data_IF_581167837333
#
_entry.id   IF_581167837333
#
_cell.length_a   1.000
_cell.length_b   1.000
_cell.length_c   1.000
_cell.angle_alpha   90.00
_cell.angle_beta   90.00
_cell.angle_gamma   90.00
#
_symmetry.space_group_name_H-M   'P 1'
#
loop_
_entity.id
_entity.type
_entity.pdbx_description
1 polymer ?
#
# COMPACT_ATOMS: atom_id res chain seq x y z
N UNK A 1 12.98 -18.27 12.01
CA UNK A 1 12.32 -18.87 12.21
C UNK A 1 10.98 -18.83 11.37
N UNK A 2 10.72 -19.83 10.66
CA UNK A 2 9.81 -19.74 9.64
C UNK A 2 8.62 -19.80 9.94
N UNK A 3 7.40 -18.71 9.76
CA UNK A 3 6.08 -18.58 9.66
C UNK A 3 5.35 -19.28 8.41
N UNK A 4 4.32 -19.87 8.86
CA UNK A 4 2.73 -19.76 7.75
C UNK A 4 1.75 -19.36 8.40
N UNK A 5 1.40 -18.57 7.09
CA UNK A 5 0.05 -17.55 7.17
C UNK A 5 -1.09 -18.16 7.05
N UNK A 6 -2.10 -18.78 7.84
CA UNK A 6 -3.20 -19.27 7.14
C UNK A 6 -4.42 -18.27 7.50
N UNK A 7 -5.43 -18.36 6.68
CA UNK A 7 -6.60 -17.65 6.29
C UNK A 7 -7.75 -18.40 5.76
N UNK A 8 -8.32 -18.42 7.08
CA UNK A 8 -9.92 -19.31 7.26
C UNK A 8 -10.99 -18.06 6.96
N UNK A 9 -11.83 -19.11 6.14
CA UNK A 9 -13.11 -18.44 5.05
C UNK A 9 -13.77 -18.79 3.84
N UNK A 10 -14.72 -18.86 3.86
CA UNK A 10 -15.00 -19.52 2.35
C UNK A 10 -15.35 -18.33 1.62
N UNK A 11 -15.51 -16.81 2.10
CA UNK A 11 -15.35 -16.01 1.53
C UNK A 11 -14.20 -14.98 0.58
N UNK A 12 -13.35 -15.53 1.27
CA UNK A 12 -11.87 -15.55 0.71
C UNK A 12 -11.70 -15.90 -0.37
N UNK A 13 -11.92 -17.41 -0.51
CA UNK A 13 -11.80 -18.58 -2.16
C UNK A 13 -13.05 -18.44 -2.81
N UNK A 14 -14.19 -17.26 -2.52
CA UNK A 14 -15.28 -16.96 -3.66
C UNK A 14 -14.77 -15.79 -4.06
N UNK A 15 -13.11 -14.82 -3.82
CA UNK A 15 -12.96 -13.69 -4.04
C UNK A 15 -13.80 -12.73 -3.57
N UNK A 16 -15.07 -12.80 -2.76
CA UNK A 16 -15.81 -11.48 -2.09
C UNK A 16 -15.31 -10.98 -1.37
N UNK A 17 -14.47 -11.30 -0.71
CA UNK A 17 -13.19 -10.18 0.54
C UNK A 17 -11.38 -10.33 -0.33
N UNK A 18 -10.94 -9.31 -0.14
CA UNK A 18 -9.54 -9.26 -0.22
C UNK A 18 -9.15 -9.02 0.64
N UNK A 19 -8.00 -10.47 1.40
CA UNK A 19 -7.41 -11.09 2.33
C UNK A 19 -6.01 -9.79 2.74
N UNK A 20 -6.79 -8.82 3.24
CA UNK A 20 -5.55 -7.56 3.73
C UNK A 20 -5.35 -8.46 5.22
N UNK A 21 -5.53 -9.03 6.08
CA UNK A 21 -4.47 -9.51 6.92
C UNK A 21 -4.01 -10.14 7.02
N UNK A 22 -3.63 -10.93 5.69
CA UNK A 22 -2.09 -11.91 5.75
C UNK A 22 -0.96 -10.74 4.78
N UNK A 23 -1.49 -9.83 4.18
CA UNK A 23 -0.60 -8.74 3.71
C UNK A 23 -0.08 -8.05 5.24
N UNK A 24 -0.63 -7.46 5.96
CA UNK A 24 -0.59 -6.90 6.86
C UNK A 24 0.31 -7.96 8.10
N UNK A 25 -0.27 -8.68 8.47
CA UNK A 25 0.77 -10.04 9.18
C UNK A 25 2.04 -10.12 8.37
N UNK A 26 1.68 -10.00 7.02
CA UNK A 26 3.28 -10.54 6.75
C UNK A 26 4.38 -9.69 6.75
N UNK A 27 3.67 -8.67 6.97
CA UNK A 27 4.57 -6.99 6.82
C UNK A 27 5.40 -6.74 8.35
N UNK A 28 4.51 -6.58 9.01
CA UNK A 28 4.94 -6.36 10.97
C UNK A 28 5.50 -7.78 11.01
N UNK A 29 5.47 -9.29 10.70
CA UNK A 29 6.16 -10.58 10.79
C UNK A 29 7.93 -10.19 10.06
N UNK A 30 8.30 -9.58 9.16
CA UNK A 30 8.99 -9.46 8.34
C UNK A 30 9.59 -8.32 9.36
N UNK A 31 9.05 -6.77 9.89
CA UNK A 31 9.73 -6.10 10.68
C UNK A 31 10.16 -6.59 11.75
N UNK A 32 9.69 -7.68 12.39
CA UNK A 32 10.33 -8.24 13.22
C UNK A 32 11.13 -9.86 13.26
N UNK A 33 11.94 -9.01 11.86
CA UNK A 33 12.40 -10.60 11.57
C UNK A 33 12.38 -11.58 11.19
N UNK A 34 11.04 -12.39 11.72
CA UNK A 34 10.53 -13.70 10.69
C UNK A 34 9.89 -13.58 9.42
N UNK A 35 10.35 -14.74 9.02
CA UNK A 35 10.65 -15.57 7.52
C UNK A 35 8.99 -16.06 7.45
N UNK A 36 8.02 -15.57 6.45
CA UNK A 36 7.44 -15.53 5.91
C UNK A 36 7.20 -16.32 4.78
N UNK A 37 7.53 -18.22 4.76
CA UNK A 37 8.10 -18.83 3.79
C UNK A 37 6.54 -19.58 3.05
N UNK A 38 5.76 -19.41 3.90
CA UNK A 38 4.31 -19.70 3.24
C UNK A 38 2.63 -19.09 3.60
N UNK A 39 1.95 -18.79 2.51
CA UNK A 39 0.28 -18.08 2.83
C UNK A 39 -0.49 -19.66 2.41
N UNK A 40 -1.34 -19.96 2.79
CA UNK A 40 -2.58 -21.00 3.14
C UNK A 40 -3.83 -20.31 2.67
N UNK A 41 -4.91 -20.48 2.31
CA UNK A 41 -6.39 -19.80 2.40
C UNK A 41 -6.96 -21.12 2.43
N UNK A 42 -8.38 -21.42 3.25
CA UNK A 42 -8.84 -22.67 3.44
C UNK A 42 -10.33 -22.24 3.65
N UNK A 43 -11.35 -22.35 3.23
CA UNK A 43 -12.59 -22.43 3.66
C UNK A 43 -13.43 -23.00 4.83
N UNK A 44 -14.41 -23.19 5.15
CA UNK A 44 -15.10 -23.05 6.56
C UNK A 44 -15.31 -24.52 6.13
N UNK A 45 -14.80 -25.76 5.97
CA UNK A 45 -14.38 -27.63 6.01
C UNK A 45 -13.34 -27.91 7.04
N UNK A 46 -13.90 -28.36 7.70
CA UNK A 46 -13.04 -29.15 8.63
C UNK A 46 -11.85 -30.06 8.17
N UNK A 47 -12.07 -30.97 6.93
CA UNK A 47 -11.51 -31.77 6.40
C UNK A 47 -10.01 -31.01 5.76
N UNK A 48 -10.44 -29.98 5.27
CA UNK A 48 -9.51 -29.21 4.07
C UNK A 48 -8.03 -28.58 5.41
N UNK A 49 -8.95 -27.55 6.64
CA UNK A 49 -8.73 -27.05 7.49
C UNK A 49 -7.55 -27.74 8.05
N UNK A 50 -8.15 -29.01 8.71
CA UNK A 50 -6.84 -29.99 9.21
C UNK A 50 -5.85 -30.08 8.35
N UNK A 51 -6.09 -30.81 7.31
CA UNK A 51 -4.84 -30.85 6.04
C UNK A 51 -3.93 -29.89 6.01
N UNK A 52 -4.16 -28.35 6.08
CA UNK A 52 -3.59 -27.32 6.06
C UNK A 52 -2.98 -27.33 7.32
N UNK A 53 -3.58 -27.48 8.57
CA UNK A 53 -2.81 -27.51 9.82
C UNK A 53 -1.46 -28.64 9.82
N UNK A 54 -2.01 -29.72 9.55
CA UNK A 54 -1.19 -30.60 9.39
C UNK A 54 0.00 -30.50 8.22
N UNK A 55 -0.30 -29.87 7.45
CA UNK A 55 0.95 -29.51 6.65
C UNK A 55 1.97 -28.31 7.27
N UNK A 56 1.25 -27.58 7.41
CA UNK A 56 1.99 -26.40 8.21
C UNK A 56 3.30 -26.61 9.21
N UNK A 57 2.33 -27.21 9.57
CA UNK A 57 3.14 -28.24 11.21
C UNK A 57 4.27 -28.96 10.97
N UNK A 58 4.98 -29.46 9.35
CA UNK A 58 5.64 -30.26 9.08
C UNK A 58 6.86 -28.83 8.23
N UNK A 59 6.66 -27.66 8.21
CA UNK A 59 7.36 -26.89 7.58
C UNK A 59 7.37 -25.33 8.20
N UNK A 60 7.32 -25.14 9.25
CA UNK A 60 6.57 -24.25 9.83
C UNK A 60 6.97 -23.94 11.20
N UNK A 61 7.70 -22.92 11.85
CA UNK A 61 8.12 -23.17 13.28
C UNK A 61 7.12 -22.33 14.42
N UNK A 62 6.00 -21.67 13.58
CA UNK A 62 5.04 -20.29 14.26
C UNK A 62 3.59 -20.82 12.40
N UNK A 63 2.59 -21.10 13.39
CA UNK A 63 1.91 -20.91 12.23
C UNK A 63 0.93 -20.11 12.67
N UNK A 64 0.36 -19.09 12.23
CA UNK A 64 -0.40 -18.24 12.62
C UNK A 64 -1.41 -18.15 11.63
N UNK A 65 -2.66 -18.27 12.48
CA UNK A 65 -4.05 -18.52 11.41
C UNK A 65 -4.89 -17.14 11.70
N UNK A 66 -5.71 -16.54 11.11
CA UNK A 66 -6.85 -15.53 10.88
C UNK A 66 -8.21 -15.73 10.43
N UNK A 67 -9.09 -15.92 11.15
CA UNK A 67 -10.84 -16.04 11.17
C UNK A 67 -11.09 -17.12 11.62
N UNK A 68 -12.55 -17.42 11.84
CA UNK A 68 -13.32 -18.66 12.43
C UNK A 68 -12.77 -18.60 13.67
N UNK A 69 -13.37 -17.65 14.80
CA UNK A 69 -12.94 -17.74 15.99
C UNK A 69 -14.21 -17.21 16.70
N UNK A 70 -15.17 -16.80 15.87
CA UNK A 70 -16.42 -16.04 16.13
C UNK A 70 -17.53 -17.30 17.35
N UNK A 71 -18.20 -16.96 17.35
CA UNK A 71 -19.28 -17.77 18.14
C UNK A 71 -20.71 -18.94 17.26
N UNK A 72 -20.81 -18.39 16.05
CA UNK A 72 -21.09 -19.22 15.12
C UNK A 72 -20.54 -20.64 14.53
N UNK A 73 -22.07 -21.30 14.01
CA UNK A 73 -21.58 -23.03 13.49
C UNK A 73 -20.63 -22.39 12.39
N UNK A 74 -19.74 -21.71 11.55
CA UNK A 74 -18.98 -21.74 10.48
C UNK A 74 -17.71 -21.80 11.18
N UNK A 75 -17.80 -21.08 12.76
CA UNK A 75 -16.48 -20.75 13.99
C UNK A 75 -15.86 -22.00 13.68
N UNK A 76 -15.30 -22.84 13.23
CA UNK A 76 -14.55 -24.52 13.54
C UNK A 76 -13.24 -24.09 13.78
N UNK A 77 -12.19 -23.19 13.58
CA UNK A 77 -10.88 -22.90 13.73
C UNK A 77 -10.24 -23.73 14.90
N UNK A 78 -10.77 -23.44 15.77
CA UNK A 78 -9.97 -23.81 17.63
C UNK A 78 -10.23 -25.17 17.26
N UNK A 79 -11.65 -25.56 17.25
CA UNK A 79 -12.22 -27.33 17.27
C UNK A 79 -11.11 -28.00 15.98
N UNK A 80 -11.09 -27.37 14.90
CA UNK A 80 -10.34 -28.07 13.53
C UNK A 80 -8.64 -28.39 14.12
N UNK A 81 -8.14 -27.20 14.71
CA UNK A 81 -6.95 -27.08 15.51
C UNK A 81 -6.86 -28.45 16.63
N UNK A 82 -7.50 -28.30 17.03
CA UNK A 82 -7.52 -28.84 18.68
C UNK A 82 -7.51 -30.54 18.10
N UNK A 83 -8.36 -31.09 17.32
CA UNK A 83 -8.43 -32.35 16.67
C UNK A 83 -7.41 -32.52 15.71
N UNK A 84 -6.77 -31.74 14.57
CA UNK A 84 -5.48 -32.09 14.29
C UNK A 84 -4.12 -32.37 14.97
N UNK A 85 -3.90 -31.54 16.45
CA UNK A 85 -3.03 -31.91 17.68
C UNK A 85 -3.16 -32.51 18.88
N UNK A 86 -4.49 -33.33 18.40
CA UNK A 86 -5.28 -34.31 19.28
C UNK A 86 -5.53 -34.14 21.48
N UNK A 87 -5.60 -32.52 20.95
CA UNK A 87 -6.19 -31.81 22.07
C UNK A 87 -7.89 -31.82 22.73
N UNK A 88 -8.51 -32.38 23.80
CA UNK A 88 -9.58 -31.71 24.21
C UNK A 88 -10.03 -30.33 23.71
N UNK A 89 -10.92 -30.34 23.39
CA UNK A 89 -11.45 -29.02 23.64
C UNK A 89 -12.42 -28.81 24.92
N UNK A 90 -11.74 -27.84 25.94
CA UNK A 90 -12.27 -27.35 27.34
C UNK A 90 -12.50 -25.94 27.71
N UNK A 91 -13.23 -25.78 28.32
CA UNK A 91 -13.90 -24.40 29.02
C UNK A 91 -13.21 -23.96 29.23
N UNK A 92 -12.35 -22.65 29.43
CA UNK A 92 -11.97 -21.65 29.74
C UNK A 92 -12.17 -20.59 30.61
N UNK A 93 -11.89 -20.25 31.84
CA UNK A 93 -13.07 -19.69 32.82
C UNK A 93 -12.31 -18.06 32.32
N UNK A 94 -11.38 -17.91 31.96
CA UNK A 94 -10.11 -16.85 31.66
C UNK A 94 -10.91 -15.72 30.29
N UNK A 95 -10.90 -17.34 29.68
CA UNK A 95 -11.44 -16.55 28.15
C UNK A 95 -13.04 -15.86 28.47
N UNK A 96 -13.93 -16.67 29.30
CA UNK A 96 -15.54 -16.29 29.59
C UNK A 96 -15.09 -15.06 30.40
N UNK A 97 -14.03 -14.94 31.03
CA UNK A 97 -14.23 -13.25 31.59
C UNK A 97 -13.95 -12.46 31.01
N UNK A 98 -13.26 -12.74 30.14
CA UNK A 98 -12.61 -11.74 28.73
C UNK A 98 -14.10 -11.46 28.20
N UNK A 99 -14.81 -12.26 27.74
CA UNK A 99 -15.81 -12.11 26.88
C UNK A 99 -16.92 -11.62 27.65
N UNK A 100 -17.20 -11.59 28.83
CA UNK A 100 -18.12 -10.94 29.72
C UNK A 100 -17.73 -9.32 30.05
N UNK A 101 -16.24 -9.32 30.12
CA UNK A 101 -15.74 -7.73 30.09
C UNK A 101 -15.94 -7.09 28.63
N UNK A 102 -15.64 -7.92 27.66
CA UNK A 102 -16.64 -7.01 26.66
C UNK A 102 -18.09 -6.50 26.93
N UNK A 103 -18.82 -7.17 26.80
CA UNK A 103 -20.28 -7.70 27.22
C UNK A 103 -20.76 -5.99 28.30
N UNK A 104 -20.22 -6.09 29.55
CA UNK A 104 -20.18 -4.84 29.94
C UNK A 104 -19.70 -3.96 29.87
N UNK A 105 -18.67 -3.47 29.03
CA UNK A 105 -18.31 -2.54 28.17
C UNK A 105 -19.39 -2.04 27.57
N UNK A 106 -19.56 -2.30 26.81
CA UNK A 106 -21.11 -2.74 25.67
C UNK A 106 -22.04 -2.44 26.15
N UNK A 107 -22.69 -2.33 27.40
CA UNK A 107 -23.66 -2.59 28.43
C UNK A 107 -24.81 -3.34 27.57
N UNK A 108 -24.00 -4.63 27.42
CA UNK A 108 -25.14 -6.14 26.74
C UNK A 108 -24.82 -6.99 27.57
N UNK A 109 -25.67 -7.75 27.36
CA UNK A 109 -26.31 -9.40 28.01
C UNK A 109 -25.29 -9.93 26.84
N UNK A 110 -24.54 -11.05 27.67
CA UNK A 110 -24.12 -12.03 27.06
C UNK A 110 -24.67 -12.97 26.50
N UNK A 111 -24.75 -13.54 25.50
CA UNK A 111 -25.35 -14.40 24.73
C UNK A 111 -25.03 -15.89 24.89
N UNK A 112 -25.82 -16.87 25.07
CA UNK A 112 -25.39 -17.86 25.37
C UNK A 112 -24.85 -18.81 23.90
N UNK A 113 -24.66 -18.23 23.05
CA UNK A 113 -24.25 -18.84 21.72
C UNK A 113 -22.25 -18.31 22.10
N UNK A 114 -21.85 -17.32 22.81
CA UNK A 114 -20.54 -16.81 23.19
C UNK A 114 -19.73 -17.69 23.97
N UNK A 115 -20.54 -18.78 25.14
CA UNK A 115 -19.77 -19.74 25.73
C UNK A 115 -18.54 -20.30 24.80
N UNK A 116 -19.01 -20.35 23.35
CA UNK A 116 -18.12 -20.86 22.28
C UNK A 116 -17.05 -20.61 22.52
N UNK A 117 -16.90 -19.04 22.69
CA UNK A 117 -15.74 -18.29 22.41
C UNK A 117 -14.38 -18.32 23.44
N UNK A 118 -15.44 -19.34 24.64
CA UNK A 118 -14.33 -19.69 26.07
C UNK A 118 -14.15 -21.61 25.65
N UNK A 119 -14.74 -21.79 24.69
CA UNK A 119 -14.22 -23.05 24.28
C UNK A 119 -12.72 -23.25 23.51
N UNK A 120 -11.74 -23.74 24.33
CA UNK A 120 -10.89 -23.50 23.55
C UNK A 120 -9.64 -25.33 23.70
N UNK A 121 -8.75 -25.57 23.17
CA UNK A 121 -7.74 -26.16 22.69
C UNK A 121 -7.20 -26.31 24.30
N UNK A 122 -6.97 -27.51 25.24
CA UNK A 122 -6.40 -28.05 26.45
C UNK A 122 -4.60 -27.47 26.48
N UNK A 123 -4.38 -26.64 27.92
CA UNK A 123 -3.51 -25.97 27.67
C UNK A 123 -2.92 -24.59 26.47
N UNK A 124 -4.11 -24.01 26.28
CA UNK A 124 -4.12 -22.89 25.14
C UNK A 124 -3.81 -21.70 26.35
N UNK A 125 -3.15 -20.28 25.87
CA UNK A 125 -3.00 -19.56 26.51
C UNK A 125 -4.01 -18.65 25.47
N UNK A 126 -4.39 -17.65 26.31
CA UNK A 126 -5.75 -16.77 25.77
C UNK A 126 -4.60 -15.14 25.31
N UNK A 127 -4.81 -14.80 24.45
CA UNK A 127 -4.75 -13.42 23.86
C UNK A 127 -5.67 -12.84 23.80
N UNK A 128 -5.52 -11.51 25.00
CA UNK A 128 -7.11 -10.45 24.90
C UNK A 128 -7.10 -9.92 23.82
N UNK A 129 -8.87 -9.81 23.49
CA UNK A 129 -9.16 -9.23 22.52
C UNK A 129 -9.37 -7.16 23.15
N UNK A 130 -8.79 -6.02 22.86
CA UNK A 130 -8.82 -5.16 22.80
C UNK A 130 -9.92 -4.32 22.49
N UNK A 131 -10.71 -5.22 21.67
CA UNK A 131 -11.52 -3.89 20.65
C UNK A 131 -13.27 -5.12 19.98
N UNK A 132 -12.71 -6.37 20.61
CA UNK A 132 -13.74 -7.55 20.09
C UNK A 132 -14.32 -8.53 21.19
N UNK A 133 -14.54 -9.70 20.71
CA UNK A 133 -15.28 -10.47 21.71
C UNK A 133 -14.17 -11.77 21.60
N UNK A 134 -14.23 -12.06 20.70
CA UNK A 134 -13.80 -13.71 20.62
C UNK A 134 -12.30 -13.68 21.26
N UNK A 135 -11.23 -14.12 22.81
CA UNK A 135 -10.54 -13.94 22.22
C UNK A 135 -9.15 -14.81 21.35
N UNK A 136 -8.35 -14.31 21.48
CA UNK A 136 -7.28 -15.14 20.36
C UNK A 136 -6.68 -16.13 21.68
N UNK A 137 -5.77 -16.76 20.58
CA UNK A 137 -5.25 -18.49 21.27
C UNK A 137 -4.00 -18.91 20.86
N UNK A 138 -3.01 -19.09 21.61
CA UNK A 138 -1.46 -19.92 21.48
C UNK A 138 -1.32 -21.00 22.08
N UNK A 139 -1.48 -22.41 21.21
CA UNK A 139 -0.93 -23.51 21.18
C UNK A 139 0.41 -23.80 21.15
N UNK A 140 1.29 -24.58 22.05
CA UNK A 140 2.13 -25.22 21.72
C UNK A 140 2.37 -26.44 21.85
N UNK A 141 2.57 -26.91 20.43
CA UNK A 141 2.67 -28.29 20.42
C UNK A 141 4.05 -28.61 19.78
N UNK A 142 4.57 -29.79 20.23
CA UNK A 142 5.47 -30.29 20.02
C UNK A 142 6.38 -28.83 19.74
N UNK A 143 7.33 -28.76 18.61
CA UNK A 143 8.31 -27.73 18.15
C UNK A 143 7.65 -26.50 17.17
N UNK A 144 6.09 -27.08 17.48
CA UNK A 144 4.79 -26.21 16.39
C UNK A 144 4.61 -24.80 17.61
N UNK A 145 4.54 -23.82 17.10
CA UNK A 145 3.57 -22.75 18.13
C UNK A 145 2.48 -22.37 17.10
N UNK A 146 1.05 -22.52 17.31
CA UNK A 146 0.17 -22.22 16.64
C UNK A 146 -0.65 -20.89 17.50
N UNK A 147 -0.89 -20.22 16.59
CA UNK A 147 -1.72 -18.36 16.93
C UNK A 147 -2.74 -18.39 16.25
N UNK A 148 -4.03 -18.23 16.56
CA UNK A 148 -5.02 -17.76 16.36
C UNK A 148 -5.54 -17.19 16.61
N UNK A 149 -6.09 -16.09 15.72
CA UNK A 149 -6.33 -14.55 15.64
C UNK A 149 -7.56 -14.43 15.13
N UNK A 150 -9.07 -13.58 15.45
CA UNK A 150 -10.22 -13.47 14.50
C UNK A 150 -10.36 -12.79 13.62
N UNK A 151 -11.18 -12.78 12.79
CA UNK A 151 -11.09 -12.68 11.26
C UNK A 151 -11.16 -10.66 11.14
N UNK A 152 -12.08 -9.94 11.65
CA UNK A 152 -11.84 -8.89 11.51
C UNK A 152 -11.03 -7.98 11.54
N UNK A 153 -10.09 -7.21 10.70
CA UNK A 153 -8.80 -6.58 11.02
C UNK A 153 -8.42 -5.67 11.95
N UNK A 154 -9.45 -4.56 12.57
CA UNK A 154 -9.23 -3.91 13.70
C UNK A 154 -9.07 -4.91 14.64
N UNK A 155 -9.56 -6.25 14.81
CA UNK A 155 -9.28 -6.94 16.85
C UNK A 155 -7.96 -7.74 16.15
N UNK A 156 -7.93 -8.59 14.45
CA UNK A 156 -6.70 -9.03 14.60
C UNK A 156 -5.22 -8.39 14.61
N UNK A 157 -5.57 -7.07 14.38
CA UNK A 157 -4.06 -5.92 14.74
C UNK A 157 -4.27 -5.68 16.14
N UNK A 158 -4.78 -4.85 16.61
CA UNK A 158 -4.75 -4.69 17.80
C UNK A 158 -4.00 -6.00 19.03
N UNK A 159 -4.57 -7.55 18.70
CA UNK A 159 -4.45 -8.53 19.07
C UNK A 159 -2.83 -8.94 18.70
N UNK A 160 -2.82 -8.70 17.77
CA UNK A 160 -1.28 -8.68 17.31
C UNK A 160 -0.12 -8.28 17.84
N UNK A 161 -0.76 -6.75 17.51
CA UNK A 161 0.69 -5.78 18.73
C UNK A 161 0.63 -5.99 20.51
N UNK A 162 -0.46 -6.66 20.60
CA UNK A 162 -0.81 -6.25 21.99
C UNK A 162 -0.69 -7.74 22.81
N UNK A 163 -0.55 -8.79 21.96
CA UNK A 163 -0.38 -9.82 22.42
C UNK A 163 0.58 -11.00 21.91
N UNK A 164 0.77 -10.79 20.39
CA UNK A 164 1.70 -12.28 19.98
C UNK A 164 2.75 -11.34 19.81
N UNK A 165 2.88 -10.06 19.45
CA UNK A 165 4.42 -9.35 19.73
C UNK A 165 5.14 -9.98 20.84
N UNK A 166 4.23 -8.86 22.07
CA UNK A 166 5.56 -9.58 23.35
C UNK A 166 5.15 -11.06 23.60
N UNK A 167 4.06 -12.07 23.23
CA UNK A 167 4.56 -13.13 22.96
C UNK A 167 5.57 -14.16 22.58
N UNK A 168 6.26 -13.32 21.08
CA UNK A 168 6.60 -14.01 19.94
C UNK A 168 8.40 -13.73 20.81
N UNK A 169 8.43 -12.45 21.14
CA UNK A 169 9.70 -12.01 22.13
C UNK A 169 9.76 -12.55 23.44
N UNK A 170 9.05 -12.47 24.09
CA UNK A 170 9.07 -13.48 25.57
C UNK A 170 10.03 -14.74 25.06
N UNK A 171 8.61 -15.31 23.66
CA UNK A 171 9.51 -17.03 23.88
C UNK A 171 10.81 -17.18 23.10
N UNK A 172 10.81 -16.84 21.45
CA UNK A 172 11.50 -16.75 20.74
C UNK A 172 13.08 -15.93 20.81
N UNK A 173 12.89 -14.87 21.85
CA UNK A 173 13.32 -13.46 21.71
C UNK A 173 13.45 -12.63 20.22
N UNK A 174 14.75 -12.03 20.35
CA UNK A 174 14.69 -11.06 18.70
C UNK A 174 15.16 -11.93 18.07
N UNK A 175 14.31 -11.68 16.77
CA UNK A 175 14.77 -12.44 15.51
C UNK A 175 15.37 -11.48 14.52
N UNK A 176 15.89 -10.21 15.23
CA UNK A 176 17.11 -9.38 14.33
C UNK A 176 15.86 -8.46 13.73
N UNK A 177 15.76 -7.38 12.73
CA UNK A 177 15.15 -6.34 12.47
C UNK A 177 15.63 -6.41 10.93
N UNK A 178 14.49 -6.42 9.86
CA UNK A 178 14.25 -5.84 8.58
C UNK A 178 13.67 -4.91 8.40
N UNK A 179 15.11 -4.11 8.09
CA UNK A 179 14.24 -2.54 7.09
C UNK A 179 14.72 -2.41 5.79
N UNK A 180 13.64 -1.14 5.13
CA UNK A 180 13.49 -1.02 3.71
C UNK A 180 13.70 0.12 3.54
N UNK A 181 15.05 0.95 2.72
CA UNK A 181 14.18 2.19 1.74
C UNK A 181 13.85 1.78 0.42
N UNK A 182 12.99 2.86 0.42
CA UNK A 182 11.87 2.43 -1.17
C UNK A 182 11.71 3.97 -1.65
N UNK A 183 11.90 4.10 -3.05
CA UNK A 183 12.11 4.79 -3.50
C UNK A 183 11.08 4.93 -5.02
N UNK A 184 10.40 5.64 -5.19
CA UNK A 184 9.65 5.88 -6.36
C UNK A 184 10.28 6.55 -7.35
N UNK A 185 10.53 6.06 -8.81
CA UNK A 185 11.60 6.21 -9.77
C UNK A 185 10.58 6.17 -10.74
N UNK A 186 10.58 7.54 -11.58
CA UNK A 186 9.72 8.01 -11.96
C UNK A 186 10.59 8.44 -13.62
N UNK A 187 9.82 8.39 -14.72
CA UNK A 187 10.29 8.63 -15.90
C UNK A 187 11.46 7.68 -16.93
N UNK A 188 11.05 6.87 -16.12
CA UNK A 188 12.19 5.63 -16.60
C UNK A 188 11.57 4.35 -17.02
N UNK A 189 11.91 3.63 -18.36
CA UNK A 189 11.57 2.05 -18.50
C UNK A 189 12.11 1.51 -17.75
N UNK A 190 11.19 0.45 -17.07
CA UNK A 190 11.79 -0.99 -16.42
C UNK A 190 12.96 -1.55 -17.04
N UNK A 191 13.03 -1.44 -17.86
CA UNK A 191 14.22 -2.12 -18.40
C UNK A 191 15.50 -1.33 -18.52
N UNK A 192 15.23 -0.10 -18.50
CA UNK A 192 16.55 1.22 -18.54
C UNK A 192 16.64 1.35 -16.87
N UNK A 193 15.51 1.31 -15.88
CA UNK A 193 16.22 1.10 -14.49
C UNK A 193 17.09 -0.27 -14.19
N UNK A 194 16.29 -1.41 -14.72
CA UNK A 194 17.12 -3.04 -14.43
C UNK A 194 18.26 -2.88 -14.63
N UNK A 195 18.62 -2.10 -15.99
CA UNK A 195 20.16 -2.09 -16.48
C UNK A 195 20.94 -1.56 -15.69
N UNK A 196 20.46 -0.11 -14.99
CA UNK A 196 21.47 0.73 -14.27
C UNK A 196 21.45 0.32 -13.27
N UNK A 197 21.01 -0.44 -12.29
CA UNK A 197 21.05 -1.29 -11.55
C UNK A 197 21.57 -2.98 -11.44
N UNK A 198 21.75 -3.48 -12.66
CA UNK A 198 22.12 -4.72 -12.79
C UNK A 198 22.99 -4.94 -11.85
N UNK A 199 24.31 -4.58 -11.28
CA UNK A 199 25.34 -5.11 -10.85
C UNK A 199 24.60 -5.44 -9.51
N UNK A 200 23.92 -4.49 -8.69
CA UNK A 200 23.19 -4.27 -7.50
C UNK A 200 22.49 -5.60 -7.69
N UNK A 201 21.52 -5.81 -8.71
CA UNK A 201 21.16 -6.94 -9.23
C UNK A 201 21.62 -8.33 -9.08
N UNK A 202 22.87 -8.66 -9.62
CA UNK A 202 23.09 -9.96 -9.58
C UNK A 202 23.99 -10.21 -8.26
N UNK A 203 24.67 -9.17 -7.69
CA UNK A 203 25.49 -9.08 -6.73
C UNK A 203 24.43 -9.43 -5.40
N UNK A 204 23.48 -9.33 -5.08
CA UNK A 204 22.77 -8.91 -4.28
C UNK A 204 22.74 -10.25 -3.26
N UNK A 205 22.69 -10.09 -2.13
CA UNK A 205 22.83 -11.20 -0.71
C UNK A 205 21.85 -10.15 0.40
N UNK A 206 22.49 -9.34 1.16
CA UNK A 206 22.05 -8.48 2.25
C UNK A 206 22.84 -7.30 2.28
N UNK A 207 22.20 -6.15 1.80
CA UNK A 207 21.04 -5.80 1.22
C UNK A 207 20.40 -6.52 -0.24
N UNK A 208 19.13 -6.85 0.05
CA UNK A 208 18.31 -7.16 -1.30
C UNK A 208 17.92 -5.93 -2.06
N UNK A 209 17.70 -6.12 -3.40
CA UNK A 209 16.70 -5.14 -4.16
C UNK A 209 15.57 -5.89 -4.72
N UNK A 210 14.61 -4.98 -4.56
CA UNK A 210 13.55 -5.52 -5.66
C UNK A 210 12.78 -4.15 -6.25
N UNK A 211 12.71 -4.74 -7.95
CA UNK A 211 11.99 -3.64 -8.80
C UNK A 211 10.17 -4.13 -8.54
N UNK A 212 9.40 -2.93 -8.42
CA UNK A 212 8.36 -3.23 -8.67
C UNK A 212 7.22 -1.98 -9.06
N UNK A 213 6.56 -2.76 -10.56
CA UNK A 213 5.74 -1.70 -11.10
C UNK A 213 4.61 -1.35 -10.50
N UNK A 214 4.33 0.04 -10.61
CA UNK A 214 3.36 0.47 -9.64
C UNK A 214 2.51 1.62 -10.81
N UNK A 215 1.46 2.26 -10.35
CA UNK A 215 0.53 3.52 -11.76
C UNK A 215 1.65 4.37 -11.52
N UNK A 216 1.91 4.71 -12.46
CA UNK A 216 2.70 6.26 -12.62
C UNK A 216 4.15 6.15 -12.18
N UNK A 217 4.98 4.83 -11.54
CA UNK A 217 6.22 5.00 -11.53
C UNK A 217 7.23 3.55 -11.29
N UNK A 218 8.54 3.55 -11.00
CA UNK A 218 8.43 1.98 -10.33
C UNK A 218 9.48 2.23 -8.98
N UNK A 219 8.85 1.58 -8.05
CA UNK A 219 9.21 1.39 -6.68
C UNK A 219 10.80 0.71 -6.89
N UNK A 220 11.33 0.90 -6.33
CA UNK A 220 12.88 0.54 -5.93
C UNK A 220 12.84 0.23 -4.71
N UNK A 221 13.08 -0.71 -4.47
CA UNK A 221 13.40 -1.07 -2.50
C UNK A 221 14.40 -2.09 -2.45
N UNK A 222 15.18 -1.51 -1.56
CA UNK A 222 16.37 -2.00 -1.03
C UNK A 222 16.15 -2.65 0.17
N UNK A 223 16.13 -3.87 0.92
CA UNK A 223 15.87 -4.39 2.17
C UNK A 223 17.28 -5.37 2.42
N UNK A 224 17.46 -4.74 3.94
CA UNK A 224 18.61 -5.25 4.94
C UNK A 224 17.76 -6.20 6.03
N UNK A 225 18.77 -7.30 6.91
CA UNK A 225 18.37 -7.96 8.31
C UNK A 225 19.51 -7.55 8.58
N UNK A 226 19.68 -7.28 10.05
CA UNK A 226 20.81 -7.29 11.00
C UNK A 226 20.10 -7.38 12.30
N UNK A 227 20.95 -7.49 13.32
CA UNK A 227 20.52 -7.70 14.68
C UNK A 227 19.55 -6.46 15.16
N UNK A 228 20.41 -5.26 14.54
CA UNK A 228 19.70 -4.13 14.68
C UNK A 228 19.50 -2.92 13.78
N UNK A 229 18.33 -2.18 13.97
CA UNK A 229 18.00 -1.19 13.50
C UNK A 229 19.21 -0.68 12.39
N UNK A 230 20.04 0.10 13.69
CA UNK A 230 21.45 1.04 13.31
C UNK A 230 22.52 0.40 12.31
N UNK A 231 22.33 -1.80 12.87
CA UNK A 231 23.46 -1.95 11.80
C UNK A 231 22.70 -2.30 10.56
N UNK A 232 21.22 -2.75 10.26
CA UNK A 232 20.50 -2.43 9.06
C UNK A 232 20.30 -1.45 8.35
N UNK A 233 20.73 -0.14 8.62
CA UNK A 233 20.81 0.90 8.27
C UNK A 233 21.91 1.27 7.73
N UNK A 234 23.11 0.58 8.38
CA UNK A 234 24.54 0.59 7.94
C UNK A 234 24.85 0.19 6.63
N UNK A 235 23.74 -0.71 6.08
CA UNK A 235 23.94 -1.85 5.18
C UNK A 235 23.12 -1.35 3.98
N UNK A 236 22.17 -0.53 4.10
CA UNK A 236 21.64 -0.04 3.15
C UNK A 236 22.02 1.30 2.60
N UNK A 237 22.81 2.21 3.86
CA UNK A 237 22.97 3.44 3.12
C UNK A 237 24.18 3.71 1.73
N UNK A 238 25.15 2.72 1.64
CA UNK A 238 26.09 2.47 0.83
C UNK A 238 25.09 2.35 -0.60
N UNK A 239 24.19 1.35 -0.51
CA UNK A 239 22.92 1.35 -1.65
C UNK A 239 22.44 2.45 -1.55
N UNK A 240 22.08 3.25 -0.88
CA UNK A 240 21.29 4.79 -1.09
C UNK A 240 21.77 5.47 -1.98
N UNK A 241 23.05 6.11 -1.58
CA UNK A 241 24.26 6.74 -2.02
C UNK A 241 23.99 6.21 -4.03
N UNK A 242 24.80 4.90 -4.19
CA UNK A 242 24.86 4.95 -5.56
C UNK A 242 23.32 5.12 -6.16
N UNK A 243 22.26 4.77 -5.84
CA UNK A 243 20.97 4.38 -6.53
C UNK A 243 20.60 6.12 -6.95
N UNK A 244 20.77 7.02 -5.59
CA UNK A 244 20.74 8.45 -5.91
C UNK A 244 21.14 9.24 -7.08
N UNK A 245 22.94 8.53 -6.79
CA UNK A 245 23.92 9.11 -7.86
C UNK A 245 23.60 8.77 -9.14
N UNK A 246 23.32 7.17 -9.65
CA UNK A 246 22.50 7.00 -10.55
C UNK A 246 21.33 7.33 -11.37
N UNK A 247 20.43 7.45 -10.42
CA UNK A 247 18.82 8.13 -10.78
C UNK A 247 18.83 9.48 -11.09
N UNK A 248 19.80 10.21 -9.84
CA UNK A 248 19.27 11.25 -9.92
C UNK A 248 18.05 12.34 -9.57
N UNK A 249 17.28 13.10 -10.35
CA UNK A 249 15.92 13.57 -9.98
C UNK A 249 15.24 12.77 -10.59
N UNK A 250 15.32 11.21 -11.14
CA UNK A 250 14.08 9.80 -11.33
C UNK A 250 13.75 9.87 -10.00
N UNK A 251 14.25 9.68 -9.06
CA UNK A 251 14.32 9.83 -7.69
C UNK A 251 13.51 10.77 -7.16
N UNK A 252 12.06 10.42 -7.30
CA UNK A 252 11.28 11.68 -7.04
C UNK A 252 10.97 11.67 -5.36
N UNK A 253 10.85 10.54 -5.21
CA UNK A 253 10.24 10.32 -3.52
C UNK A 253 11.01 9.08 -2.72
N UNK A 254 10.77 9.01 -1.33
CA UNK A 254 11.03 8.27 -0.60
C UNK A 254 9.53 7.66 0.04
N UNK A 255 9.11 6.10 -0.71
CA UNK A 255 7.87 5.73 -0.71
C UNK A 255 7.28 5.54 1.07
N UNK A 256 7.85 6.42 2.03
CA UNK A 256 7.54 6.81 3.29
C UNK A 256 6.69 7.59 3.56
N UNK A 257 6.61 8.47 2.17
CA UNK A 257 5.42 9.96 2.78
C UNK A 257 5.20 9.10 0.64
N UNK A 258 3.56 10.07 0.92
CA UNK A 258 2.84 10.15 -0.60
C UNK A 258 3.49 10.89 -1.61
N UNK A 259 3.30 10.84 -3.26
CA UNK A 259 3.97 12.22 -4.23
C UNK A 259 2.86 13.57 -3.72
N UNK A 260 1.60 13.14 -2.97
CA UNK A 260 0.76 14.49 -2.35
C UNK A 260 1.61 15.09 -1.26
N UNK A 261 2.03 14.17 -0.71
CA UNK A 261 2.27 15.41 0.44
C UNK A 261 3.62 15.30 0.59
N UNK A 262 4.59 15.03 -0.56
CA UNK A 262 6.05 15.27 -1.14
C UNK A 262 5.97 16.71 -1.62
N UNK A 263 4.66 16.85 -2.53
CA UNK A 263 4.95 17.98 -3.58
C UNK A 263 4.04 18.92 -2.51
N UNK A 264 2.92 18.88 -1.24
CA UNK A 264 2.30 19.24 -0.89
C UNK A 264 3.32 20.48 0.73
N UNK A 265 4.70 19.41 1.12
CA UNK A 265 5.63 19.87 1.43
C UNK A 265 6.05 21.07 1.10
N UNK A 266 6.75 20.49 -0.18
CA UNK A 266 7.21 21.58 -1.04
C UNK A 266 6.43 22.59 -1.48
N UNK A 267 5.58 22.76 -1.85
CA UNK A 267 4.70 24.05 -1.69
C UNK A 267 4.66 25.11 -0.58
N UNK A 268 4.53 24.21 0.85
CA UNK A 268 4.51 25.24 2.25
C UNK A 268 5.75 25.59 2.36
N UNK A 269 7.26 24.55 2.16
CA UNK A 269 8.08 25.40 2.34
C UNK A 269 8.28 26.84 1.62
N UNK A 270 7.68 26.56 0.29
CA UNK A 270 8.07 28.06 -0.71
C UNK A 270 6.61 29.01 -0.44
N UNK A 271 5.72 28.93 0.60
CA UNK A 271 5.05 29.53 0.86
C UNK A 271 3.89 29.83 -0.81
N UNK A 272 3.99 28.42 -1.31
CA UNK A 272 3.28 28.35 -2.96
C UNK A 272 1.82 28.12 -3.25
N UNK A 273 1.40 28.68 -4.01
CA UNK A 273 0.14 27.74 -4.38
C UNK A 273 -0.08 27.51 -5.81
N UNK A 274 -0.49 25.98 -5.71
CA UNK A 274 -1.23 25.66 -7.35
C UNK A 274 -2.95 25.38 -7.53
N UNK A 275 -3.04 25.46 -8.91
CA UNK A 275 -4.09 24.80 -9.48
C UNK A 275 -3.63 23.65 -10.72
N UNK A 276 -5.03 23.48 -11.03
CA UNK A 276 -5.00 22.12 -12.00
C UNK A 276 -5.74 23.24 -13.30
N UNK A 277 -5.45 21.89 -14.26
CA UNK A 277 -5.90 22.00 -15.71
C UNK A 277 -6.46 20.77 -16.47
N UNK A 278 -7.47 19.81 -15.94
CA UNK A 278 -7.46 18.79 -16.07
C UNK A 278 -8.48 17.93 -17.36
N UNK A 279 -7.39 17.41 -18.09
CA UNK A 279 -8.80 16.40 -19.22
C UNK A 279 -8.48 14.72 -19.02
N UNK A 280 -7.81 14.41 -19.45
CA UNK A 280 -8.06 12.59 -19.47
C UNK A 280 -7.81 12.23 -17.76
N UNK A 281 -7.29 13.13 -16.80
CA UNK A 281 -7.08 12.69 -15.63
C UNK A 281 -8.28 13.03 -14.69
N UNK A 282 -9.48 14.18 -15.00
CA UNK A 282 -10.87 14.39 -14.82
C UNK A 282 -10.89 14.74 -13.34
N UNK A 283 -9.91 15.48 -12.69
CA UNK A 283 -10.41 15.69 -11.33
C UNK A 283 -9.00 14.69 -10.64
N UNK A 284 -8.90 13.95 -10.79
CA UNK A 284 -7.81 12.77 -10.09
C UNK A 284 -6.46 13.69 -9.15
N UNK A 285 -5.91 14.94 -10.23
CA UNK A 285 -4.89 15.64 -9.83
C UNK A 285 -5.16 16.51 -8.25
N UNK A 286 -6.58 17.24 -8.82
CA UNK A 286 -7.08 17.64 -7.78
C UNK A 286 -7.50 16.99 -6.55
N UNK A 287 -7.98 15.63 -6.68
CA UNK A 287 -8.32 14.77 -5.57
C UNK A 287 -7.08 14.28 -5.06
N UNK A 288 -5.64 14.08 -5.69
CA UNK A 288 -4.67 13.90 -4.92
C UNK A 288 -4.11 14.82 -4.08
N UNK A 289 -4.13 15.80 -4.36
CA UNK A 289 -3.96 16.99 -3.78
C UNK A 289 -4.53 17.49 -2.65
N UNK A 290 -5.74 16.89 -2.60
CA UNK A 290 -6.86 17.39 -1.63
C UNK A 290 -6.72 16.11 -0.17
N UNK A 291 -6.32 15.24 -0.61
CA UNK A 291 -6.13 13.99 0.35
C UNK A 291 -5.15 14.14 1.45
N UNK A 292 -4.38 15.15 1.06
CA UNK A 292 -3.10 15.82 2.51
C UNK A 292 -4.23 16.34 3.05
N UNK A 293 -4.12 16.54 4.71
CA UNK A 293 -4.91 17.39 5.35
C UNK A 293 -3.93 18.87 4.95
N UNK A 294 -4.70 20.13 5.33
CA UNK A 294 -4.48 21.13 5.02
C UNK A 294 -3.48 21.96 3.74
N UNK A 295 -4.08 20.56 2.98
CA UNK A 295 -4.53 21.29 1.46
C UNK A 295 -4.93 22.48 1.02
N UNK A 296 -5.91 23.60 1.34
CA UNK A 296 -6.20 24.47 1.42
C UNK A 296 -5.15 25.56 1.83
N UNK A 297 -4.29 25.68 2.06
CA UNK A 297 -3.36 26.59 2.31
C UNK A 297 -2.36 26.36 0.85
N UNK A 298 -2.32 25.63 -0.04
CA UNK A 298 -1.53 25.62 -1.03
C UNK A 298 -2.34 25.20 -2.36
N UNK A 299 -3.51 24.88 -2.01
CA UNK A 299 -4.56 24.48 -3.38
C UNK A 299 -5.84 25.04 -3.53
N UNK A 300 -5.21 26.18 -4.92
CA UNK A 300 -6.97 26.75 -4.61
C UNK A 300 -7.77 26.40 -5.98
N UNK A 301 -7.54 25.28 -6.02
CA UNK A 301 -8.82 24.39 -7.39
C UNK A 301 -8.32 24.17 -8.31
N UNK A 302 -9.28 23.59 -9.47
CA UNK A 302 -9.02 23.33 -10.61
C UNK A 302 -9.80 23.55 -11.72
N UNK A 303 -9.51 23.46 -13.27
CA UNK A 303 -10.95 23.49 -13.78
C UNK A 303 -10.44 22.08 -14.55
N UNK A 304 -11.94 20.81 -14.66
CA UNK A 304 -11.75 19.66 -15.52
C UNK A 304 -12.20 20.80 -16.79
N UNK A 305 -11.33 20.72 -17.61
CA UNK A 305 -11.55 20.79 -19.28
C UNK A 305 -11.60 19.68 -20.47
N UNK A 306 -12.87 18.83 -20.27
CA UNK A 306 -12.56 17.65 -21.28
C UNK A 306 -12.72 17.97 -22.21
N UNK A 307 -13.74 18.93 -23.01
CA UNK A 307 -14.19 19.44 -24.25
C UNK A 307 -13.14 20.18 -24.61
N UNK A 308 -12.92 20.81 -25.96
CA UNK A 308 -12.21 21.39 -26.56
C UNK A 308 -12.90 23.11 -26.56
N UNK A 309 -14.25 22.76 -26.06
CA UNK A 309 -14.94 24.41 -25.87
C UNK A 309 -14.79 25.12 -24.30
N UNK A 310 -14.42 23.78 -23.67
CA UNK A 310 -14.03 24.66 -22.30
C UNK A 310 -12.39 24.87 -21.93
N UNK A 311 -11.86 24.04 -22.94
CA UNK A 311 -10.19 24.60 -22.92
C UNK A 311 -10.06 26.03 -23.53
N UNK A 312 -10.98 25.95 -24.66
CA UNK A 312 -11.01 27.57 -25.17
C UNK A 312 -11.94 28.60 -23.98
N UNK A 313 -12.86 28.12 -23.74
CA UNK A 313 -13.86 29.90 -23.17
C UNK A 313 -13.05 29.64 -22.01
N UNK A 314 -12.90 28.61 -21.02
CA UNK A 314 -12.57 28.60 -19.36
C UNK A 314 -10.88 29.09 -19.48
N UNK A 315 -10.18 28.38 -20.40
CA UNK A 315 -8.46 28.53 -19.84
C UNK A 315 -7.88 29.17 -21.12
N UNK A 316 -8.52 29.69 -21.89
CA UNK A 316 -8.46 30.40 -22.52
C UNK A 316 -7.07 29.97 -24.00
N UNK A 317 -7.40 28.42 -23.85
CA UNK A 317 -6.66 28.58 -24.98
C UNK A 317 -6.54 28.60 -26.32
N UNK A 318 -6.09 29.13 -27.26
CA UNK A 318 -6.36 29.65 -28.43
C UNK A 318 -7.01 28.49 -29.46
N UNK A 319 -8.30 28.85 -29.98
CA UNK A 319 -9.16 28.22 -31.31
C UNK A 319 -8.11 27.34 -32.35
N UNK A 320 -7.00 28.23 -32.72
CA UNK A 320 -6.45 28.14 -34.03
C UNK A 320 -5.39 27.00 -33.21
N UNK A 321 -4.69 26.83 -32.33
CA UNK A 321 -3.86 26.00 -31.57
C UNK A 321 -4.42 24.90 -31.42
N UNK A 322 -5.96 24.14 -30.67
CA UNK A 322 -6.65 23.33 -30.77
C UNK A 322 -7.11 22.77 -32.12
N UNK A 323 -7.33 23.31 -33.40
CA UNK A 323 -7.22 23.16 -34.49
C UNK A 323 -5.75 22.37 -35.38
N UNK A 324 -4.65 23.24 -35.04
CA UNK A 324 -3.63 23.06 -35.91
C UNK A 324 -3.02 22.04 -35.43
N UNK A 325 -2.77 21.82 -33.40
CA UNK A 325 -2.27 20.75 -32.98
C UNK A 325 -2.92 19.79 -32.44
N UNK A 326 -4.41 19.71 -32.43
CA UNK A 326 -5.89 18.83 -31.64
C UNK A 326 -5.22 18.94 -30.16
N UNK A 327 -5.87 18.58 -28.99
CA UNK A 327 -6.42 19.10 -27.79
C UNK A 327 -5.04 18.12 -27.26
N UNK A 328 -4.60 16.95 -27.48
CA UNK A 328 -3.04 16.26 -27.08
C UNK A 328 -2.17 16.73 -27.48
N UNK A 329 -1.34 17.55 -27.05
CA UNK A 329 -0.36 18.38 -27.77
C UNK A 329 0.34 19.13 -26.88
N UNK A 330 1.82 19.43 -27.24
CA UNK A 330 2.55 20.14 -26.23
C UNK A 330 1.69 21.22 -26.03
N UNK A 331 1.60 22.31 -27.07
CA UNK A 331 1.47 23.22 -27.23
C UNK A 331 -0.32 23.53 -26.53
N UNK A 332 -1.39 22.49 -26.43
CA UNK A 332 -2.26 22.70 -25.62
C UNK A 332 -1.98 21.86 -24.28
N UNK A 333 -1.14 21.83 -23.63
CA UNK A 333 -0.60 21.51 -22.51
C UNK A 333 -0.34 22.29 -21.96
N UNK A 334 0.58 23.36 -22.44
CA UNK A 334 1.15 24.38 -21.75
C UNK A 334 0.40 25.86 -21.69
N UNK A 335 -0.56 25.66 -22.72
CA UNK A 335 -1.72 26.77 -22.48
C UNK A 335 -2.47 26.11 -21.81
N UNK A 336 -3.28 25.67 -21.55
CA UNK A 336 -3.57 24.59 -20.55
C UNK A 336 -3.31 25.06 -19.13
N UNK A 337 -1.97 25.03 -18.85
CA UNK A 337 -1.71 25.40 -17.50
C UNK A 337 -1.62 26.94 -17.41
N UNK A 338 -0.96 27.82 -18.42
CA UNK A 338 -1.31 28.77 -18.19
C UNK A 338 -2.60 29.55 -17.66
N UNK A 339 -3.54 28.97 -18.59
CA UNK A 339 -4.98 29.30 -18.40
C UNK A 339 -5.24 28.68 -16.92
N UNK A 340 -4.77 27.88 -16.29
CA UNK A 340 -5.18 27.39 -14.83
C UNK A 340 -4.60 28.45 -13.80
N UNK A 341 -3.27 28.63 -14.13
CA UNK A 341 -2.48 29.48 -13.53
C UNK A 341 -3.11 31.68 -13.33
N UNK A 342 -3.63 31.50 -14.36
CA UNK A 342 -3.79 32.45 -14.53
C UNK A 342 -5.45 32.49 -13.65
N UNK A 343 -6.61 31.88 -14.20
CA UNK A 343 -7.64 31.62 -12.98
C UNK A 343 -7.25 31.65 -11.68
N UNK A 344 -6.56 30.70 -11.39
CA UNK A 344 -6.63 30.58 -9.75
C UNK A 344 -5.38 31.47 -8.90
N UNK A 345 -4.87 32.49 -10.29
CA UNK A 345 -3.96 33.41 -9.38
C UNK A 345 -2.48 32.74 -8.35
N UNK A 346 -2.19 31.92 -9.09
CA UNK A 346 -1.21 30.62 -8.38
C UNK A 346 -0.19 30.89 -8.66
N UNK A 347 0.75 30.62 -7.62
CA UNK A 347 2.44 30.96 -7.99
C UNK A 347 2.86 29.27 -9.38
N UNK A 348 2.32 28.09 -9.17
CA UNK A 348 2.27 27.31 -9.92
C UNK A 348 0.69 26.64 -10.60
N UNK A 349 0.85 26.45 -11.89
CA UNK A 349 -0.06 25.31 -12.72
C UNK A 349 0.20 23.99 -12.96
N UNK A 350 -0.84 23.16 -12.77
CA UNK A 350 -0.49 21.83 -13.78
C UNK A 350 -1.41 21.45 -14.61
N UNK A 351 -1.14 21.18 -15.86
CA UNK A 351 -2.66 20.51 -16.64
C UNK A 351 -2.06 18.90 -17.07
N UNK A 352 -3.36 18.44 -17.38
CA UNK A 352 -3.15 17.28 -17.74
C UNK A 352 -4.29 16.98 -19.12
N UNK A 353 -3.78 16.52 -20.24
CA UNK A 353 -4.44 16.17 -21.71
C UNK A 353 -3.67 14.60 -22.27
N UNK A 354 -5.10 14.22 -22.64
CA UNK A 354 -4.17 12.42 -23.10
C UNK A 354 -5.03 11.84 -23.61
N UNK A 355 -4.90 10.08 -24.20
CA UNK A 355 -5.91 9.64 -24.39
C UNK A 355 -5.86 8.23 -23.61
N UNK A 356 -6.61 8.38 -22.58
CA UNK A 356 -6.49 7.40 -21.89
C UNK A 356 -7.71 5.80 -22.54
N UNK A 357 -8.07 5.69 -23.28
CA UNK A 357 -8.29 4.90 -23.88
C UNK A 357 -10.04 3.71 -23.38
N UNK A 358 -10.39 2.84 -23.91
CA UNK A 358 -10.00 2.26 -24.97
C UNK A 358 -9.56 2.60 -26.42
N UNK A 359 -10.42 3.44 -26.57
CA UNK A 359 -11.02 4.06 -27.99
C UNK A 359 -10.59 5.49 -28.35
N UNK A 360 -10.31 6.39 -28.97
CA UNK A 360 -9.56 7.87 -29.51
C UNK A 360 -8.16 7.54 -29.73
N UNK A 361 -7.37 6.25 -29.80
CA UNK A 361 -5.72 6.61 -30.38
C UNK A 361 -5.58 6.33 -31.76
N UNK A 362 -4.39 6.71 -32.69
CA UNK A 362 -4.04 6.88 -33.72
C UNK A 362 -2.39 6.19 -33.65
N UNK A 363 -1.96 5.82 -34.85
CA UNK A 363 -0.58 5.63 -34.85
C UNK A 363 0.52 6.90 -34.41
N UNK A 364 -0.17 8.02 -34.96
CA UNK A 364 0.59 9.23 -33.87
C UNK A 364 0.18 9.26 -32.65
N UNK A 365 -0.52 9.05 -31.99
CA UNK A 365 -1.53 9.26 -31.02
C UNK A 365 -2.41 8.17 -30.07
N UNK A 366 -1.40 7.23 -29.62
CA UNK A 366 -1.67 5.95 -29.34
C UNK A 366 -2.22 6.18 -28.20
N UNK A 367 -2.97 5.14 -27.65
CA UNK A 367 -3.98 4.89 -26.24
C UNK A 367 -2.99 4.95 -25.07
N UNK A 368 -2.65 5.77 -23.98
CA UNK A 368 -1.56 5.82 -23.07
C UNK A 368 -0.82 7.19 -23.34
N UNK A 369 -0.49 8.05 -23.94
CA UNK A 369 -0.62 9.43 -24.74
C UNK A 369 -0.78 10.59 -24.34
N UNK A 370 -0.25 10.90 -23.03
CA UNK A 370 -0.45 12.31 -22.23
C UNK A 370 0.75 13.12 -22.21
N UNK A 371 -0.19 14.10 -22.31
CA UNK A 371 0.84 15.80 -22.03
C UNK A 371 1.02 16.33 -21.38
N UNK A 372 1.80 16.39 -20.10
CA UNK A 372 1.60 17.77 -18.80
C UNK A 372 2.33 19.05 -19.64
N UNK A 373 1.41 19.90 -19.21
CA UNK A 373 2.34 21.52 -18.68
C UNK A 373 1.94 21.57 -17.16
N UNK A 374 3.70 22.21 -17.26
CA UNK A 374 4.05 23.06 -15.88
C UNK A 374 4.52 24.51 -16.03
N UNK A 375 3.50 25.12 -15.09
CA UNK A 375 3.91 26.60 -15.37
C UNK A 375 4.45 27.01 -14.08
N UNK A 376 5.49 27.76 -13.60
CA UNK A 376 5.77 28.70 -12.51
C UNK A 376 6.28 30.04 -12.80
N UNK A 377 6.95 30.62 -11.77
CA UNK A 377 7.95 31.52 -12.28
C UNK A 377 9.19 31.50 -13.15
N UNK A 378 9.25 30.37 -13.58
CA UNK A 378 10.80 29.89 -14.11
C UNK A 378 10.16 29.90 -15.39
N UNK A 379 8.55 29.65 -15.87
CA UNK A 379 8.07 30.10 -17.51
C UNK A 379 7.48 28.70 -17.64
N UNK A 380 6.98 27.99 -18.53
CA UNK A 380 6.05 26.90 -18.84
C UNK A 380 7.21 25.80 -19.18
N UNK A 381 7.13 24.49 -19.28
CA UNK A 381 7.39 23.40 -19.56
C UNK A 381 6.26 22.25 -19.63
N UNK A 382 6.80 21.65 -20.87
CA UNK A 382 6.15 20.37 -20.87
C UNK A 382 6.47 18.99 -20.96
N UNK A 383 5.87 17.98 -20.55
CA UNK A 383 6.59 16.33 -20.41
C UNK A 383 5.56 15.91 -21.37
N UNK A 384 6.18 14.54 -21.91
CA UNK A 384 5.15 13.77 -22.25
C UNK A 384 5.40 12.19 -22.06
N UNK A 385 4.38 11.53 -21.94
CA UNK A 385 5.05 9.95 -21.53
C UNK A 385 3.71 9.30 -22.07
N UNK A 386 4.02 7.99 -22.34
CA UNK A 386 3.06 6.97 -23.14
C UNK A 386 2.61 5.50 -21.70
N UNK A 387 1.79 6.13 -21.43
CA UNK A 387 1.29 5.09 -19.88
C UNK A 387 0.51 3.84 -20.62
N UNK A 388 0.55 2.64 -19.73
CA UNK A 388 0.88 1.30 -20.19
C UNK A 388 -0.47 0.99 -19.15
N UNK A 389 -1.39 0.36 -19.66
CA UNK A 389 -2.61 -0.15 -18.44
C UNK A 389 -3.75 -0.15 -19.16
N UNK A 390 -4.95 -0.39 -18.49
CA UNK A 390 -6.39 -0.08 -19.10
C UNK A 390 -6.56 1.89 -18.48
N UNK A 391 -8.16 1.72 -18.93
CA UNK A 391 -8.39 3.15 -18.73
C UNK A 391 -7.86 4.10 -17.34
N UNK A 392 -8.52 3.17 -16.30
CA UNK A 392 -8.32 3.50 -14.84
C UNK A 392 -6.81 3.70 -14.61
N UNK A 393 -5.87 2.57 -14.60
CA UNK A 393 -4.28 2.41 -14.66
C UNK A 393 -3.62 4.17 -15.69
N UNK A 394 -4.30 4.14 -16.73
CA UNK A 394 -3.25 5.67 -17.35
C UNK A 394 -3.64 6.51 -16.81
N UNK A 395 -4.88 6.81 -16.45
CA UNK A 395 -5.83 8.06 -15.58
C UNK A 395 -5.02 8.04 -14.53
N UNK A 396 -4.98 7.35 -13.17
CA UNK A 396 -3.77 7.17 -11.81
C UNK A 396 -2.36 7.47 -12.17
N UNK A 397 -1.75 6.62 -13.42
CA UNK A 397 -0.12 7.15 -13.41
C UNK A 397 -0.03 8.73 -14.19
N UNK A 398 -1.04 8.89 -14.86
CA UNK A 398 -1.11 10.56 -15.16
C UNK A 398 -1.79 11.25 -13.91
N UNK A 399 -2.43 11.01 -13.21
CA UNK A 399 -2.61 12.10 -12.09
C UNK A 399 -1.09 11.96 -11.01
N UNK A 400 -0.59 10.78 -10.59
CA UNK A 400 1.14 10.53 -9.90
C UNK A 400 1.76 11.47 -10.91
N UNK A 401 2.10 11.34 -11.89
CA UNK A 401 2.98 12.14 -12.62
C UNK A 401 2.35 13.79 -12.70
N UNK A 402 1.62 14.11 -13.07
CA UNK A 402 1.73 15.51 -12.76
C UNK A 402 1.91 16.20 -11.51
N UNK A 403 1.97 15.65 -10.14
CA UNK A 403 2.86 15.81 -9.13
C UNK A 403 4.07 15.91 -9.32
N UNK A 404 4.24 14.76 -9.76
CA UNK A 404 6.01 14.55 -9.62
C UNK A 404 6.21 15.60 -10.81
N UNK A 405 5.93 16.13 -11.72
CA UNK A 405 6.55 16.76 -12.40
C UNK A 405 6.65 18.66 -11.92
N UNK A 406 5.42 18.39 -11.24
CA UNK A 406 5.34 19.48 -10.54
C UNK A 406 6.89 20.06 -9.24
N UNK A 407 6.55 18.73 -9.13
CA UNK A 407 7.66 18.49 -7.73
C UNK A 407 9.51 19.06 -8.31
N UNK A 408 9.38 17.95 -9.30
CA UNK A 408 10.84 18.69 -10.38
C UNK A 408 10.91 20.13 -10.41
N UNK A 409 9.74 20.65 -10.90
CA UNK A 409 10.10 21.72 -11.42
C UNK A 409 9.98 22.71 -10.66
N UNK A 410 9.59 22.66 -8.84
CA UNK A 410 9.56 23.38 -7.98
C UNK A 410 11.77 23.27 -7.52
N UNK A 411 11.86 21.83 -7.58
CA UNK A 411 13.20 21.55 -7.42
C UNK A 411 14.45 21.66 -7.65
N UNK A 412 14.32 21.81 -9.37
CA UNK A 412 15.08 22.02 -10.36
C UNK A 412 15.25 23.14 -10.75
N UNK A 413 14.21 23.59 -10.36
CA UNK A 413 13.97 25.25 -10.97
C UNK A 413 13.43 25.53 -12.51
N UNK A 414 13.13 25.28 -12.60
CA UNK A 414 12.03 25.27 -14.01
C UNK A 414 12.71 24.26 -15.04
N UNK A 415 13.99 23.41 -14.97
CA UNK A 415 14.70 22.85 -16.25
C UNK A 415 13.98 21.66 -16.30
#
# INVERSE_FOLDING_TARGET
MIVELISTGSELLLGDTVNTNVSWLAQELNKLGYTIAHQSVVGDNPKRMAEVFQLASTRADIVISTGGLGPTQGDITRNVLADSIGRPIVFNQEAMDEVKRFFESVKRTVPDASRREAELPEGAKILKNPVGVAPGVVVEDGDTTYILLPGPPGEMKGMFQEGVVPYLDSRFGSQGVVTSYRYGVYDIREIDLENTLMDLIKNQSNPTIALLIKKGYIEVRITAKADTLAAAQALLNPWDTIIRERLGSRVGRDLTVSMEETLGRALLEEHSTISTAESCTSGLVGKLLTNVSGSSEYYMGGVISYSNDIKHRVLSVPQDMLDTYGAVSEQVAKAMAGGARAIGQTTYAVSTTGIAGPGGGSPEKPVGLVWFGVTGPHGTVAHKANLIGNRDDIRQSAAELALYYVYTYITEKGK
#
